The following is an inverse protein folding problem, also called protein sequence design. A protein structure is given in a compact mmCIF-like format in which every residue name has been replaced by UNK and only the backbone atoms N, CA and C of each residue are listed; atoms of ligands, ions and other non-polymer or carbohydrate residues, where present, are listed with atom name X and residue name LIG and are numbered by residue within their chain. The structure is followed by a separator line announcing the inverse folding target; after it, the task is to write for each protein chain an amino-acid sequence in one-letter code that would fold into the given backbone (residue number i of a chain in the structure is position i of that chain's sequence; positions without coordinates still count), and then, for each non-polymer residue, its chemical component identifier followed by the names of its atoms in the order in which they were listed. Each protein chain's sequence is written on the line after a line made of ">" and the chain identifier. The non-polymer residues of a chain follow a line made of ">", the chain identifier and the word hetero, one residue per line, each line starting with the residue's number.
data_IF_974060622846
#
_entry.id   IF_974060622846
#
_cell.length_a   1.000
_cell.length_b   1.000
_cell.length_c   1.000
_cell.angle_alpha   90.00
_cell.angle_beta   90.00
_cell.angle_gamma   90.00
#
_symmetry.space_group_name_H-M   'P 1'
#
loop_
_entity.id
_entity.type
_entity.pdbx_description
1 polymer ?
#
# COMPACT_ATOMS: atom_id res chain seq x y z
N UNK A 1 -28.42 19.67 11.05
CA UNK A 1 -29.00 18.89 11.61
C UNK A 1 -28.89 17.58 12.32
N UNK A 2 -27.91 16.98 11.82
CA UNK A 2 -27.09 15.72 12.19
C UNK A 2 -26.25 15.63 13.64
N UNK A 3 -25.60 16.97 13.85
CA UNK A 3 -24.98 17.03 15.38
C UNK A 3 -26.13 17.13 16.22
N UNK A 4 -26.99 17.26 16.41
CA UNK A 4 -28.64 17.49 17.29
C UNK A 4 -28.20 16.25 17.93
N UNK A 5 -28.02 15.00 16.71
CA UNK A 5 -28.38 13.64 16.90
C UNK A 5 -27.25 12.94 17.59
N UNK A 6 -26.12 14.12 17.82
CA UNK A 6 -24.94 13.31 18.20
C UNK A 6 -23.98 13.18 17.05
N UNK A 7 -24.50 13.12 15.89
CA UNK A 7 -23.25 12.59 14.47
C UNK A 7 -22.18 14.00 14.10
N UNK A 8 -21.30 14.17 14.78
CA UNK A 8 -20.44 15.36 13.82
C UNK A 8 -19.71 14.76 12.91
N UNK A 9 -19.56 15.55 11.54
CA UNK A 9 -19.11 15.25 10.26
C UNK A 9 -18.12 16.52 10.23
N UNK A 10 -16.76 16.49 10.27
CA UNK A 10 -15.69 17.32 9.92
C UNK A 10 -14.97 17.41 8.95
N UNK A 11 -14.93 17.57 7.99
CA UNK A 11 -13.76 17.31 6.53
C UNK A 11 -13.00 18.39 6.22
N UNK A 12 -13.16 19.65 6.76
CA UNK A 12 -13.05 20.97 5.95
C UNK A 12 -11.90 21.58 7.24
N UNK A 13 -10.90 22.27 6.96
CA UNK A 13 -10.38 23.16 7.55
C UNK A 13 -11.60 24.41 7.54
N UNK A 14 -11.63 25.15 8.68
CA UNK A 14 -12.61 26.38 8.62
C UNK A 14 -12.32 27.31 9.52
N UNK A 15 -12.05 28.37 9.65
CA UNK A 15 -12.33 29.67 10.75
C UNK A 15 -12.57 29.53 11.95
N UNK A 16 -13.69 29.12 11.70
CA UNK A 16 -14.18 28.57 12.92
C UNK A 16 -14.42 27.01 13.92
N UNK A 17 -13.62 26.34 13.26
CA UNK A 17 -12.89 24.89 13.76
C UNK A 17 -12.59 24.99 15.09
N UNK A 18 -13.81 24.22 16.19
CA UNK A 18 -13.74 24.56 17.37
C UNK A 18 -13.67 22.79 18.04
N UNK A 19 -13.15 22.62 19.38
CA UNK A 19 -13.43 21.23 19.43
C UNK A 19 -14.86 20.60 19.93
N UNK A 20 -15.30 19.45 19.87
CA UNK A 20 -16.57 18.74 20.04
C UNK A 20 -16.73 18.30 21.51
N UNK A 21 -17.38 19.49 22.29
CA UNK A 21 -17.35 18.94 23.68
C UNK A 21 -19.02 17.93 23.83
N UNK A 22 -18.46 16.45 24.29
CA UNK A 22 -19.59 15.80 24.84
C UNK A 22 -19.17 15.17 25.96
N UNK A 23 -20.16 15.72 26.92
CA UNK A 23 -19.75 15.15 28.35
C UNK A 23 -20.59 13.69 28.66
N UNK A 24 -19.48 13.49 29.63
CA UNK A 24 -20.20 12.28 30.42
C UNK A 24 -20.57 12.28 31.73
N UNK A 25 -19.78 10.76 32.39
CA UNK A 25 -20.61 10.97 34.09
C UNK A 25 -19.06 11.76 34.65
N UNK A 26 -18.40 12.03 34.11
CA UNK A 26 -16.71 12.19 34.76
C UNK A 26 -16.67 13.65 34.21
N UNK A 27 -17.44 14.34 33.92
CA UNK A 27 -17.64 15.69 32.89
C UNK A 27 -17.45 15.73 31.48
N UNK A 28 -17.11 16.98 31.17
CA UNK A 28 -16.51 17.41 29.56
C UNK A 28 -15.27 16.64 28.95
N UNK A 29 -15.81 16.00 27.50
CA UNK A 29 -14.63 15.71 26.84
C UNK A 29 -14.56 16.00 26.02
N UNK A 30 -13.10 17.25 25.19
CA UNK A 30 -12.69 17.91 24.22
C UNK A 30 -12.36 16.76 22.79
N UNK A 31 -13.41 16.43 22.15
CA UNK A 31 -12.86 16.19 20.96
C UNK A 31 -12.31 17.25 19.87
N UNK A 32 -10.99 17.16 19.24
CA UNK A 32 -10.17 18.07 18.38
C UNK A 32 -10.54 17.46 17.54
N UNK A 33 -10.88 18.07 16.27
CA UNK A 33 -10.95 17.48 14.39
C UNK A 33 -9.52 18.16 13.91
N UNK A 34 -8.52 17.47 13.92
CA UNK A 34 -7.70 17.95 12.67
C UNK A 34 -7.73 17.34 11.30
N UNK A 35 -8.64 17.31 10.52
CA UNK A 35 -8.69 16.88 8.98
C UNK A 35 -7.23 17.40 8.08
N UNK A 36 -7.35 16.98 7.10
CA UNK A 36 -5.56 16.82 6.47
C UNK A 36 -6.16 18.03 6.20
N UNK A 37 -5.19 18.83 6.09
CA UNK A 37 -5.12 20.50 5.16
C UNK A 37 -3.89 21.00 4.93
N UNK A 38 -3.69 21.57 3.34
CA UNK A 38 -2.39 21.91 2.82
C UNK A 38 -1.84 22.84 3.78
N UNK A 39 -0.62 23.35 3.77
CA UNK A 39 -0.25 24.34 4.41
C UNK A 39 -0.61 25.73 4.16
N UNK A 40 -1.11 26.38 2.90
CA UNK A 40 -1.43 27.50 2.50
C UNK A 40 -2.75 27.64 2.97
N UNK A 41 -3.94 26.88 3.00
CA UNK A 41 -5.25 26.58 3.55
C UNK A 41 -5.01 27.05 5.13
N UNK A 42 -3.87 26.53 5.84
CA UNK A 42 -4.30 26.86 7.13
C UNK A 42 -3.30 28.01 7.55
N UNK A 43 -2.62 28.73 6.33
CA UNK A 43 -1.88 30.42 6.78
C UNK A 43 -3.40 31.09 6.33
N UNK A 44 -4.33 30.76 5.69
CA UNK A 44 -5.15 31.33 5.07
C UNK A 44 -6.40 31.68 6.16
N UNK A 45 -7.02 30.22 6.84
CA UNK A 45 -8.19 29.75 7.52
C UNK A 45 -7.72 30.19 8.83
N UNK A 46 -6.73 29.75 9.27
CA UNK A 46 -6.40 30.01 10.73
C UNK A 46 -5.31 31.43 11.61
N UNK A 47 -5.02 31.84 9.99
CA UNK A 47 -4.43 33.49 10.20
C UNK A 47 -3.10 32.98 10.46
N UNK A 48 -2.31 31.96 10.68
CA UNK A 48 -1.13 31.28 11.02
C UNK A 48 0.02 31.38 9.77
N UNK A 49 0.79 32.39 9.70
CA UNK A 49 1.72 32.70 8.42
C UNK A 49 2.79 31.90 8.72
N UNK A 50 3.40 31.37 9.63
CA UNK A 50 4.55 30.27 9.85
C UNK A 50 4.29 28.66 9.91
N UNK A 51 2.64 28.35 9.06
CA UNK A 51 2.61 27.22 8.52
C UNK A 51 3.03 27.09 7.26
N UNK A 52 4.49 27.13 7.02
CA UNK A 52 5.04 26.94 6.03
C UNK A 52 5.15 25.48 5.48
N UNK A 53 5.00 24.55 6.27
CA UNK A 53 5.11 22.87 6.08
C UNK A 53 4.15 22.17 6.58
N UNK A 54 3.70 21.14 6.53
CA UNK A 54 2.48 20.29 7.02
C UNK A 54 2.92 19.91 8.66
N UNK A 55 4.17 20.03 9.08
CA UNK A 55 4.54 19.99 10.29
C UNK A 55 3.47 21.11 11.08
N UNK A 56 3.65 22.43 11.19
CA UNK A 56 4.07 23.87 11.34
C UNK A 56 2.15 24.00 10.84
N UNK A 57 1.62 23.41 9.85
CA UNK A 57 0.26 23.77 9.67
C UNK A 57 -0.43 22.52 10.79
N UNK A 58 -0.08 21.43 11.03
CA UNK A 58 -0.66 20.26 12.09
C UNK A 58 -0.37 21.19 13.08
N UNK A 59 0.70 21.60 13.57
CA UNK A 59 1.09 22.48 15.03
C UNK A 59 0.09 23.46 15.05
N UNK A 60 -0.24 24.44 14.36
CA UNK A 60 -1.06 25.89 14.27
C UNK A 60 -2.47 25.29 14.49
N UNK A 61 -2.92 23.96 13.72
CA UNK A 61 -4.18 23.14 13.67
C UNK A 61 -4.44 23.17 15.56
N UNK A 62 -3.70 22.22 15.74
CA UNK A 62 -3.90 21.75 17.22
C UNK A 62 -4.04 22.81 18.34
N UNK A 63 -2.05 23.75 17.91
CA UNK A 63 -3.04 25.24 19.09
C UNK A 63 -4.26 26.30 18.77
N UNK A 64 -4.48 26.01 17.50
CA UNK A 64 -6.28 26.81 17.01
C UNK A 64 -7.22 25.71 18.25
N UNK A 65 -7.33 24.52 17.53
CA UNK A 65 -8.21 23.52 18.56
C UNK A 65 -7.97 23.71 20.14
N UNK A 66 -6.73 23.58 20.55
CA UNK A 66 -6.97 23.73 21.98
C UNK A 66 -6.76 25.06 22.97
N UNK A 67 -6.72 26.14 22.08
CA UNK A 67 -6.51 27.50 23.07
C UNK A 67 -7.69 28.21 23.95
N UNK A 68 -9.10 27.11 23.65
CA UNK A 68 -10.19 27.10 23.96
C UNK A 68 -10.29 26.42 25.31
N UNK A 69 -9.49 25.55 25.54
CA UNK A 69 -9.82 23.78 26.32
C UNK A 69 -9.17 24.40 27.68
N UNK A 70 -9.55 24.12 29.14
CA UNK A 70 -9.26 24.04 30.18
C UNK A 70 -7.93 23.21 30.27
N UNK A 71 -7.04 23.86 30.79
CA UNK A 71 -5.91 23.14 31.60
C UNK A 71 -6.34 22.13 31.89
N UNK A 72 -5.72 20.54 31.81
CA UNK A 72 -5.84 19.23 32.30
C UNK A 72 -7.10 18.80 31.85
N UNK A 73 -7.90 19.43 30.78
CA UNK A 73 -9.35 18.76 30.76
C UNK A 73 -9.25 17.52 29.48
N UNK A 74 -10.27 16.75 29.87
CA UNK A 74 -9.80 14.78 29.00
C UNK A 74 -9.91 15.66 27.44
N UNK A 75 -8.76 15.23 27.04
CA UNK A 75 -8.85 15.83 25.09
C UNK A 75 -8.69 14.12 24.03
N UNK A 76 -9.50 14.35 23.55
CA UNK A 76 -9.39 13.37 22.26
C UNK A 76 -9.06 14.18 21.11
N UNK A 77 -8.03 13.63 20.32
CA UNK A 77 -7.13 14.23 18.96
C UNK A 77 -7.86 13.35 17.69
N UNK A 78 -8.80 13.66 16.55
CA UNK A 78 -9.10 13.26 15.79
C UNK A 78 -8.09 13.79 14.56
N UNK A 79 -7.05 12.95 14.07
CA UNK A 79 -6.23 13.37 12.61
C UNK A 79 -6.06 12.50 11.97
N UNK A 80 -6.38 13.50 10.72
CA UNK A 80 -5.71 12.71 9.43
C UNK A 80 -4.30 13.41 9.27
N UNK A 81 -3.22 12.48 9.50
CA UNK A 81 -1.68 12.66 8.84
C UNK A 81 -1.12 11.63 8.78
N UNK A 82 0.22 12.09 8.17
CA UNK A 82 0.88 10.97 8.19
C UNK A 82 1.84 11.16 9.43
N UNK A 83 2.26 10.40 10.21
CA UNK A 83 2.89 10.66 11.33
C UNK A 83 4.30 10.00 10.94
N UNK A 84 5.56 10.68 11.30
CA UNK A 84 6.67 10.09 11.18
C UNK A 84 6.64 8.26 12.02
N UNK A 85 7.37 7.49 11.20
CA UNK A 85 7.48 6.07 11.91
C UNK A 85 6.02 5.22 12.25
N UNK A 86 5.15 5.79 10.93
CA UNK A 86 3.77 4.96 10.36
C UNK A 86 4.57 4.39 9.06
N UNK A 87 4.07 3.16 9.25
CA UNK A 87 4.02 2.17 8.65
C UNK A 87 3.00 2.05 7.18
N UNK A 88 3.51 2.38 5.92
CA UNK A 88 2.77 2.48 4.69
C UNK A 88 2.35 1.20 3.89
N UNK A 89 1.17 1.22 3.31
CA UNK A 89 1.28 -0.05 1.94
C UNK A 89 0.85 0.64 0.66
N UNK A 90 0.78 0.05 -0.13
CA UNK A 90 0.64 0.73 -1.84
C UNK A 90 -0.69 1.34 -1.77
N UNK A 91 -1.70 0.75 -0.74
CA UNK A 91 -2.97 1.24 -1.56
C UNK A 91 -3.36 2.94 -1.16
N UNK A 92 -2.60 3.82 -0.30
CA UNK A 92 -2.31 4.71 0.59
C UNK A 92 -2.02 5.82 -0.94
N UNK A 93 -2.83 6.85 -0.66
CA UNK A 93 -1.81 8.04 -1.74
C UNK A 93 -0.72 8.84 -0.99
N UNK A 94 -0.13 8.32 -1.47
CA UNK A 94 1.34 9.70 -0.92
C UNK A 94 0.80 10.83 -1.02
N UNK A 95 0.78 11.48 0.08
CA UNK A 95 0.28 12.82 0.99
C UNK A 95 1.21 13.92 0.23
N UNK A 96 2.52 13.17 0.29
CA UNK A 96 3.75 14.46 -0.64
C UNK A 96 4.39 13.59 -1.30
N UNK A 97 5.00 13.69 -2.02
CA UNK A 97 6.59 13.51 -2.94
C UNK A 97 7.85 13.48 -1.46
N UNK A 98 8.31 12.34 -1.71
CA UNK A 98 9.71 12.42 -0.42
C UNK A 98 9.97 12.68 0.85
N UNK A 99 8.29 12.21 1.20
CA UNK A 99 8.19 12.54 2.95
C UNK A 99 7.83 13.96 3.24
N UNK A 100 7.63 14.43 2.62
CA UNK A 100 7.57 16.62 3.07
C UNK A 100 6.13 16.11 3.44
N UNK A 101 5.53 15.57 3.67
CA UNK A 101 4.37 15.65 4.48
C UNK A 101 4.22 14.57 5.75
N UNK A 102 5.31 14.47 6.05
CA UNK A 102 5.17 13.98 7.59
C UNK A 102 5.22 14.78 8.47
N UNK A 103 4.64 14.42 9.74
CA UNK A 103 4.53 15.37 10.96
C UNK A 103 5.38 14.37 12.40
N UNK A 104 5.92 15.05 12.80
CA UNK A 104 6.22 14.31 14.30
C UNK A 104 5.13 13.69 14.84
N UNK A 105 5.28 12.76 15.92
CA UNK A 105 4.21 12.24 16.42
C UNK A 105 4.28 13.09 17.83
N UNK A 106 5.34 13.68 17.78
CA UNK A 106 5.33 14.59 19.55
C UNK A 106 4.35 15.58 19.80
N UNK A 107 3.68 15.73 18.28
CA UNK A 107 2.58 16.52 18.31
C UNK A 107 1.26 16.03 18.76
N UNK A 108 0.95 14.81 18.86
CA UNK A 108 -0.08 14.20 19.25
C UNK A 108 -0.26 13.48 20.90
N UNK A 109 1.06 13.72 21.74
CA UNK A 109 1.45 13.22 22.89
C UNK A 109 0.93 14.02 23.73
N UNK A 110 0.45 15.63 23.65
CA UNK A 110 -0.51 15.84 24.90
C UNK A 110 -2.12 15.82 25.10
N UNK A 111 -2.46 15.03 24.12
CA UNK A 111 -3.70 14.40 24.33
C UNK A 111 -3.97 13.03 24.79
N UNK A 112 -5.00 12.45 25.36
CA UNK A 112 -5.32 11.84 26.28
C UNK A 112 -5.32 10.12 25.50
N UNK A 113 -5.92 10.29 24.22
CA UNK A 113 -5.71 9.97 22.83
C UNK A 113 -5.74 10.87 21.71
N UNK A 114 -5.01 9.93 20.62
CA UNK A 114 -5.17 10.44 19.30
C UNK A 114 -5.43 9.47 18.22
N UNK A 115 -6.76 9.76 17.69
CA UNK A 115 -7.21 8.79 16.62
C UNK A 115 -6.42 9.45 15.84
N UNK A 116 -5.70 8.25 14.65
CA UNK A 116 -5.21 9.08 13.46
C UNK A 116 -5.77 8.19 12.45
N UNK A 117 -5.61 8.69 11.30
CA UNK A 117 -6.31 8.23 10.06
C UNK A 117 -5.24 8.42 9.23
N UNK A 118 -5.52 7.75 7.89
CA UNK A 118 -4.80 7.65 6.60
C UNK A 118 -3.98 6.17 6.30
N UNK A 119 -3.26 5.76 7.20
CA UNK A 119 -2.84 4.68 7.19
C UNK A 119 -3.87 3.54 7.06
N UNK A 120 -3.17 2.39 6.52
CA UNK A 120 -4.24 1.29 6.05
C UNK A 120 -4.19 -0.11 7.51
N UNK A 121 -3.07 0.30 8.02
CA UNK A 121 -2.44 -0.63 8.99
C UNK A 121 -3.01 -0.47 10.64
N UNK A 122 -3.57 -0.88 10.91
CA UNK A 122 -3.71 -1.02 12.37
C UNK A 122 -2.60 -0.75 13.40
N UNK A 123 -1.73 0.39 13.76
CA UNK A 123 -0.79 0.57 14.53
C UNK A 123 -0.70 1.52 15.31
N UNK A 124 0.44 1.66 16.23
CA UNK A 124 0.50 2.77 17.18
C UNK A 124 2.00 3.59 16.44
N UNK A 125 2.02 4.81 16.92
CA UNK A 125 2.70 5.71 16.58
C UNK A 125 4.09 6.31 17.63
N UNK A 126 4.84 6.04 17.93
CA UNK A 126 5.63 7.21 19.05
C UNK A 126 4.98 6.21 20.59
N UNK A 127 4.15 7.18 21.00
CA UNK A 127 3.00 6.63 21.95
C UNK A 127 1.70 5.49 22.22
N UNK A 128 1.33 4.37 23.17
CA UNK A 128 0.29 4.14 23.16
C UNK A 128 -0.54 4.42 22.32
N UNK A 129 -1.25 5.33 22.99
CA UNK A 129 -2.58 6.21 22.57
C UNK A 129 -2.44 7.08 21.60
N UNK A 130 -1.82 6.50 20.56
CA UNK A 130 -1.62 7.69 19.24
C UNK A 130 -1.72 6.26 18.35
N UNK A 131 -2.55 6.47 17.93
CA UNK A 131 -3.33 5.44 16.96
C UNK A 131 -3.95 5.08 15.64
N UNK A 132 -3.01 4.55 14.54
CA UNK A 132 -4.23 4.93 13.62
C UNK A 132 -4.95 3.29 13.18
N UNK A 133 -5.97 3.19 13.27
CA UNK A 133 -7.65 2.27 13.48
C UNK A 133 -6.80 1.51 12.02
N UNK A 134 -6.65 1.94 10.81
CA UNK A 134 -6.32 1.19 9.92
C UNK A 134 -7.52 1.37 8.47
N UNK A 135 -7.53 0.43 7.96
CA UNK A 135 -8.89 0.29 7.25
C UNK A 135 -9.61 -0.42 7.87
N UNK A 136 -10.83 -1.03 7.26
CA UNK A 136 -11.97 -2.07 7.84
C UNK A 136 -11.40 -3.24 6.95
N UNK A 137 -11.46 -3.19 5.58
CA UNK A 137 -10.96 -4.15 4.54
C UNK A 137 -9.22 -3.81 3.92
N UNK A 138 -8.59 -4.92 3.43
CA UNK A 138 -7.66 -4.81 2.83
C UNK A 138 -7.86 -3.86 1.17
N UNK A 139 -7.02 -3.46 0.64
CA UNK A 139 -7.38 -2.43 -0.33
C UNK A 139 -6.01 -2.72 -1.35
N UNK A 140 -5.26 -3.26 -1.27
CA UNK A 140 -4.14 -3.93 -1.99
C UNK A 140 -3.60 -5.42 -1.96
N UNK A 141 -2.86 -5.79 -2.42
CA UNK A 141 -1.82 -7.36 -1.94
C UNK A 141 -0.86 -6.91 -0.97
N UNK A 142 0.00 -5.59 -0.70
CA UNK A 142 0.75 -5.77 0.05
C UNK A 142 -0.14 -5.12 1.71
N UNK A 143 -0.83 -5.26 1.67
CA UNK A 143 -2.04 -5.42 2.81
C UNK A 143 -2.13 -6.69 3.29
N UNK A 144 -2.44 -8.07 2.53
CA UNK A 144 -2.21 -9.51 2.93
C UNK A 144 -1.82 -9.76 4.32
N UNK A 145 -0.63 -9.25 4.79
CA UNK A 145 -0.28 -9.34 6.59
C UNK A 145 -0.74 -8.93 7.22
N UNK A 146 -1.59 -8.02 6.96
CA UNK A 146 -2.21 -6.77 8.14
C UNK A 146 -3.84 -7.60 8.92
N UNK A 147 -4.07 -7.55 10.26
CA UNK A 147 -4.94 -7.78 10.58
C UNK A 147 -6.33 -6.78 10.77
N UNK A 148 -6.49 -6.98 10.44
CA UNK A 148 -7.99 -5.49 10.39
C UNK A 148 -8.40 -5.61 11.21
N UNK A 149 -9.00 -4.56 12.38
CA UNK A 149 -9.44 -4.36 13.78
C UNK A 149 -9.89 -3.20 13.66
N UNK A 150 -11.33 -2.78 14.20
CA UNK A 150 -11.34 -1.44 15.07
C UNK A 150 -10.83 -1.56 16.60
N UNK A 151 -10.59 -0.64 16.90
CA UNK A 151 -10.10 0.58 18.47
C UNK A 151 -11.30 0.39 19.14
N UNK A 152 -10.94 -0.26 20.24
CA UNK A 152 -12.14 0.19 21.33
C UNK A 152 -11.68 0.76 22.40
N UNK A 153 -11.67 2.41 23.03
CA UNK A 153 -10.94 3.28 23.93
C UNK A 153 -12.26 3.21 24.47
N UNK A 154 -11.67 2.65 26.20
CA UNK A 154 -12.50 3.72 27.55
C UNK A 154 -11.41 4.24 28.24
N UNK A 155 -12.05 5.75 28.52
CA UNK A 155 -11.58 6.71 29.04
C UNK A 155 -11.98 6.66 30.32
N UNK A 156 -11.51 7.09 31.67
CA UNK A 156 -11.72 7.21 32.90
C UNK A 156 -11.73 8.46 32.80
N UNK A 157 -11.90 9.24 34.28
CA UNK A 157 -12.34 10.56 34.66
C UNK A 157 -11.56 11.43 34.85
N UNK A 158 -9.58 10.36 35.00
CA UNK A 158 -8.67 10.98 34.97
C UNK A 158 -7.92 11.14 33.94
N UNK A 159 -8.74 10.95 32.82
CA UNK A 159 -8.19 10.78 31.05
C UNK A 159 -7.33 9.81 30.40
N UNK A 160 -7.19 9.01 31.92
CA UNK A 160 -6.52 7.60 31.17
C UNK A 160 -7.27 6.71 29.78
N UNK A 161 -6.69 6.02 29.32
CA UNK A 161 -7.43 5.65 27.96
C UNK A 161 -6.98 4.01 27.88
N UNK A 162 -7.62 2.67 28.19
CA UNK A 162 -7.60 1.53 28.26
C UNK A 162 -7.79 1.67 26.71
N UNK A 163 -7.35 0.58 26.09
CA UNK A 163 -7.37 0.70 24.39
C UNK A 163 -7.20 -0.74 23.82
N UNK A 164 -8.39 -1.24 23.37
CA UNK A 164 -8.57 -2.88 22.92
C UNK A 164 -8.27 -2.49 21.42
N UNK A 165 -8.32 -4.04 20.77
CA UNK A 165 -7.86 -3.86 19.47
C UNK A 165 -8.72 -5.27 18.77
N UNK A 166 -10.28 -4.85 18.68
CA UNK A 166 -11.03 -6.43 18.24
C UNK A 166 -10.97 -6.46 16.59
N UNK A 167 -10.59 -7.79 16.11
CA UNK A 167 -10.06 -8.15 14.98
C UNK A 167 -11.44 -8.10 14.01
N UNK A 168 -11.20 -8.13 13.05
CA UNK A 168 -12.41 -8.36 11.79
C UNK A 168 -12.02 -9.15 11.17
N UNK A 169 -13.10 -9.87 10.95
CA UNK A 169 -13.35 -11.16 9.86
C UNK A 169 -13.89 -10.75 8.40
N UNK A 170 -13.47 -10.66 7.61
CA UNK A 170 -14.00 -10.08 6.27
C UNK A 170 -14.64 -11.32 5.51
N UNK A 171 -15.40 -11.12 4.85
CA UNK A 171 -16.49 -12.50 3.83
C UNK A 171 -14.91 -13.00 3.12
N UNK A 172 -14.52 -11.97 2.39
CA UNK A 172 -13.23 -12.51 1.31
C UNK A 172 -12.19 -11.71 2.20
N UNK A 173 -11.01 -12.21 2.14
CA UNK A 173 -9.46 -12.10 2.39
C UNK A 173 -8.88 -11.39 1.23
N UNK A 174 -7.73 -10.44 1.41
CA UNK A 174 -6.62 -10.61 -0.14
C UNK A 174 -5.48 -11.50 0.28
N UNK A 175 -5.19 -12.44 -0.46
CA UNK A 175 -4.18 -13.32 0.04
C UNK A 175 -3.75 -13.37 -0.93
N UNK A 176 -1.68 -13.74 -0.94
CA UNK A 176 -1.42 -13.75 -1.92
C UNK A 176 -0.25 -15.26 -1.95
N UNK A 177 -0.81 -16.15 -2.74
CA UNK A 177 -0.39 -17.66 -3.21
C UNK A 177 0.99 -17.37 -3.86
N UNK A 178 1.92 -18.09 -3.71
CA UNK A 178 3.64 -18.69 -4.32
C UNK A 178 3.30 -20.34 -4.21
N UNK A 179 3.95 -20.21 -5.51
CA UNK A 179 4.67 -21.63 -5.78
C UNK A 179 4.69 -22.00 -7.23
N UNK A 180 4.67 -22.88 -7.25
CA UNK A 180 4.75 -24.23 -8.54
C UNK A 180 3.20 -23.86 -8.69
N UNK A 181 2.94 -23.66 -10.23
CA UNK A 181 1.54 -24.09 -10.70
C UNK A 181 0.53 -25.60 -10.19
N UNK A 182 0.97 -26.72 -10.51
CA UNK A 182 0.47 -27.87 -10.00
C UNK A 182 0.34 -27.69 -8.72
N UNK A 183 0.87 -27.40 -7.37
CA UNK A 183 1.26 -27.43 -6.20
C UNK A 183 0.32 -26.35 -5.62
N UNK A 184 -0.05 -25.34 -6.21
CA UNK A 184 -1.29 -24.52 -6.21
C UNK A 184 -2.88 -24.91 -6.38
N UNK A 185 -2.81 -25.51 -7.28
CA UNK A 185 -4.09 -26.12 -7.59
C UNK A 185 -4.19 -27.18 -6.80
N UNK A 186 -3.15 -27.77 -6.37
CA UNK A 186 -3.76 -28.98 -5.24
C UNK A 186 -3.77 -28.89 -4.12
N UNK A 187 -2.77 -27.96 -3.54
CA UNK A 187 -3.27 -27.11 -2.09
C UNK A 187 -4.17 -26.16 -2.17
N UNK A 188 -4.72 -26.52 -1.27
CA UNK A 188 -5.68 -24.79 -0.93
C UNK A 188 -5.30 -25.23 0.75
N UNK A 189 -5.05 -24.36 1.60
CA UNK A 189 -4.44 -24.04 2.71
C UNK A 189 -5.66 -24.30 4.14
N UNK A 190 -5.80 -25.72 4.74
CA UNK A 190 -6.85 -25.68 5.42
C UNK A 190 -6.93 -23.99 6.29
N UNK A 191 -8.51 -24.49 6.36
CA UNK A 191 -9.20 -22.78 6.93
C UNK A 191 -9.16 -21.45 5.94
N UNK A 192 -8.69 -21.27 5.10
CA UNK A 192 -8.24 -20.54 4.19
C UNK A 192 -9.73 -20.66 2.79
N UNK A 193 -10.51 -19.78 2.48
CA UNK A 193 -11.83 -19.38 1.84
C UNK A 193 -11.05 -19.48 0.15
N UNK A 194 -11.65 -20.51 -0.91
CA UNK A 194 -11.63 -20.28 -1.96
C UNK A 194 -11.89 -18.83 -2.81
N UNK A 195 -12.95 -18.60 -2.28
CA UNK A 195 -13.40 -17.18 -2.76
C UNK A 195 -12.69 -16.01 -2.41
N UNK A 196 -11.40 -15.75 -1.49
CA UNK A 196 -11.15 -14.68 -0.98
C UNK A 196 -9.96 -14.01 -2.62
N UNK A 197 -9.71 -13.04 -2.52
CA UNK A 197 -9.12 -11.76 -3.53
C UNK A 197 -7.95 -12.31 -3.87
N UNK A 198 -6.99 -13.27 -4.62
CA UNK A 198 -6.14 -13.67 -4.49
C UNK A 198 -5.54 -12.98 -5.59
N UNK A 199 -3.95 -13.02 -5.10
CA UNK A 199 -2.76 -12.82 -6.05
C UNK A 199 -1.90 -13.90 -6.14
N UNK A 200 -1.63 -14.76 -7.48
CA UNK A 200 -0.96 -16.16 -7.54
C UNK A 200 0.35 -15.25 -8.06
N UNK A 201 1.66 -15.17 -7.42
CA UNK A 201 3.01 -15.71 -8.06
C UNK A 201 3.64 -16.95 -8.28
N UNK A 202 4.12 -17.50 -9.70
CA UNK A 202 4.15 -18.64 -9.99
C UNK A 202 5.58 -18.78 -10.25
N UNK A 203 6.01 -19.97 -9.58
CA UNK A 203 7.65 -20.33 -10.00
C UNK A 203 8.03 -20.46 -11.16
N UNK A 204 6.77 -21.25 -12.17
CA UNK A 204 7.42 -22.14 -13.09
C UNK A 204 7.96 -21.36 -14.34
N UNK A 205 9.29 -21.79 -14.53
CA UNK A 205 10.04 -21.08 -15.93
C UNK A 205 9.22 -21.26 -16.96
N UNK A 206 8.79 -22.55 -17.35
CA UNK A 206 7.67 -22.98 -18.56
C UNK A 206 6.70 -22.20 -19.03
N UNK A 207 6.12 -22.31 -20.26
CA UNK A 207 4.60 -21.75 -20.39
C UNK A 207 3.81 -22.60 -20.04
N UNK A 208 2.67 -22.24 -19.46
CA UNK A 208 1.55 -22.99 -18.59
C UNK A 208 0.39 -22.16 -19.74
N UNK A 209 -0.34 -23.66 -20.14
CA UNK A 209 -1.55 -22.87 -21.00
C UNK A 209 -2.52 -22.14 -19.97
N UNK A 210 -2.90 -21.31 -20.39
CA UNK A 210 -4.09 -20.81 -19.96
C UNK A 210 -3.86 -20.91 -18.07
N UNK A 211 -3.29 -20.21 -17.63
CA UNK A 211 -2.69 -20.39 -16.09
C UNK A 211 -3.88 -20.13 -15.59
N UNK A 212 -4.60 -18.36 -16.05
CA UNK A 212 -5.65 -18.10 -15.37
C UNK A 212 -7.27 -18.46 -15.22
N UNK A 213 -7.39 -19.31 -16.37
CA UNK A 213 -8.78 -19.73 -16.34
C UNK A 213 -8.79 -21.05 -15.71
N UNK A 214 -7.86 -21.89 -15.46
CA UNK A 214 -7.17 -22.95 -14.51
C UNK A 214 -7.44 -22.49 -12.85
N UNK A 215 -6.60 -21.77 -12.96
CA UNK A 215 -6.30 -20.99 -11.59
C UNK A 215 -7.97 -20.77 -10.62
N UNK A 216 -8.85 -20.13 -11.89
CA UNK A 216 -10.23 -19.37 -11.48
C UNK A 216 -10.81 -20.72 -11.26
N UNK A 217 -11.12 -21.40 -11.87
CA UNK A 217 -11.36 -23.43 -11.65
C UNK A 217 -11.59 -23.71 -9.85
N UNK A 218 -10.16 -23.39 -9.57
CA UNK A 218 -10.38 -23.40 -8.14
C UNK A 218 -10.51 -22.10 -6.81
N UNK A 219 -9.86 -21.14 -7.72
CA UNK A 219 -9.99 -19.81 -6.86
C UNK A 219 -10.69 -18.95 -7.62
N UNK A 220 -11.91 -18.45 -7.53
CA UNK A 220 -12.73 -17.94 -8.44
C UNK A 220 -12.06 -16.46 -8.50
N UNK A 221 -11.40 -16.12 -7.56
CA UNK A 221 -11.27 -14.77 -7.19
C UNK A 221 -9.49 -14.24 -7.46
N UNK A 222 -9.39 -15.29 -8.19
CA UNK A 222 -7.85 -14.69 -8.63
C UNK A 222 -8.16 -13.66 -9.21
N UNK A 223 -7.26 -12.34 -8.50
CA UNK A 223 -7.11 -11.04 -9.70
C UNK A 223 -5.99 -10.77 -10.45
N UNK A 224 -4.71 -11.40 -9.64
CA UNK A 224 -3.33 -10.83 -10.21
C UNK A 224 -2.93 -12.18 -10.61
N UNK A 225 -1.82 -12.42 -11.44
CA UNK A 225 -0.93 -13.28 -11.59
C UNK A 225 0.26 -12.84 -12.28
N UNK A 226 1.59 -12.96 -11.29
CA UNK A 226 2.66 -12.68 -11.65
C UNK A 226 3.62 -14.25 -12.10
N UNK A 227 4.63 -13.91 -12.79
CA UNK A 227 5.62 -14.95 -12.96
C UNK A 227 6.97 -14.11 -13.44
N UNK A 228 7.38 -14.10 -12.29
CA UNK A 228 8.71 -13.07 -12.39
C UNK A 228 10.04 -13.41 -12.97
N UNK A 229 10.03 -15.17 -13.22
CA UNK A 229 11.02 -15.70 -14.16
C UNK A 229 10.82 -15.08 -15.65
N UNK A 230 9.66 -14.80 -16.06
CA UNK A 230 9.37 -14.45 -17.57
C UNK A 230 9.62 -12.09 -17.27
N UNK A 231 9.62 -11.93 -16.14
CA UNK A 231 9.16 -10.33 -15.99
C UNK A 231 11.10 -10.16 -15.29
N UNK A 232 11.86 -10.90 -15.48
CA UNK A 232 13.40 -10.68 -15.00
C UNK A 232 14.11 -10.72 -16.25
N UNK A 233 13.53 -10.78 -17.84
CA UNK A 233 13.80 -9.50 -18.58
C UNK A 233 13.77 -8.02 -18.21
N UNK A 234 14.92 -7.58 -17.55
CA UNK A 234 15.30 -6.03 -17.19
C UNK A 234 15.31 -5.38 -18.32
N UNK A 235 15.47 -4.01 -18.25
CA UNK A 235 15.49 -3.00 -19.19
C UNK A 235 16.66 -3.92 -20.31
N UNK A 236 15.95 -4.19 -21.71
CA UNK A 236 16.73 -4.50 -22.58
C UNK A 236 17.81 -3.68 -22.77
N UNK A 237 19.58 -3.50 -22.10
CA UNK A 237 20.47 -3.50 -22.00
C UNK A 237 20.42 -3.66 -23.43
N UNK A 238 21.28 -3.24 -24.82
CA UNK A 238 22.21 -3.43 -25.83
C UNK A 238 23.46 -4.45 -25.65
N UNK A 239 23.74 -5.18 -26.12
CA UNK A 239 24.85 -6.10 -26.16
C UNK A 239 25.86 -5.37 -25.81
N UNK A 240 27.06 -5.57 -24.73
CA UNK A 240 28.17 -4.73 -24.30
C UNK A 240 28.62 -5.08 -24.96
N UNK A 241 28.78 -4.03 -26.57
CA UNK A 241 29.70 -4.21 -27.09
C UNK A 241 29.29 -3.71 -28.80
N UNK A 242 30.49 -3.09 -29.52
CA UNK A 242 29.56 -2.43 -30.56
C UNK A 242 28.94 -3.38 -31.64
N UNK A 243 27.26 -3.80 -31.26
CA UNK A 243 26.15 -4.61 -31.87
C UNK A 243 26.80 -4.69 -33.28
N UNK A 244 27.49 -3.84 -34.35
CA UNK A 244 27.47 -4.17 -35.73
C UNK A 244 28.91 -5.38 -36.03
N UNK A 245 28.80 -5.53 -34.90
CA UNK A 245 30.07 -6.86 -34.81
C UNK A 245 30.02 -8.31 -34.40
N UNK A 246 28.54 -8.37 -33.81
CA UNK A 246 28.24 -9.70 -33.36
C UNK A 246 27.23 -10.48 -34.62
N UNK A 247 27.73 -11.86 -34.37
CA UNK A 247 26.86 -12.38 -35.13
C UNK A 247 25.37 -12.50 -34.36
N UNK A 248 24.27 -13.22 -35.68
CA UNK A 248 23.08 -13.60 -34.79
C UNK A 248 22.94 -14.22 -33.72
N UNK A 249 23.93 -15.45 -33.80
CA UNK A 249 23.95 -16.53 -32.40
C UNK A 249 24.16 -15.92 -31.33
N UNK A 250 25.33 -14.74 -31.46
CA UNK A 250 25.72 -14.49 -30.31
C UNK A 250 24.59 -13.32 -29.72
N UNK A 251 23.87 -12.13 -31.09
CA UNK A 251 22.79 -11.47 -30.36
C UNK A 251 21.61 -12.19 -29.74
N UNK A 252 21.73 -13.06 -30.42
CA UNK A 252 20.04 -13.84 -29.45
C UNK A 252 20.86 -14.56 -28.03
N UNK A 253 22.16 -15.44 -28.15
CA UNK A 253 22.58 -15.53 -26.83
C UNK A 253 22.39 -14.21 -25.46
N UNK A 254 23.03 -13.52 -25.78
CA UNK A 254 23.35 -12.22 -24.98
C UNK A 254 21.31 -12.31 -24.58
N UNK A 255 20.96 -11.77 -25.60
CA UNK A 255 19.13 -11.48 -25.04
C UNK A 255 18.99 -12.47 -24.52
N UNK A 256 18.78 -13.45 -24.74
CA UNK A 256 18.20 -14.91 -24.02
C UNK A 256 19.07 -14.87 -22.53
N UNK A 257 20.06 -14.26 -22.46
CA UNK A 257 20.70 -14.53 -20.85
C UNK A 257 20.23 -13.51 -19.92
N UNK A 258 19.92 -12.03 -20.89
CA UNK A 258 19.12 -11.00 -20.08
C UNK A 258 17.99 -10.86 -19.82
N UNK A 259 16.90 -11.86 -20.58
CA UNK A 259 15.40 -12.00 -20.41
C UNK A 259 15.21 -13.31 -19.42
N UNK A 260 16.17 -14.57 -19.31
CA UNK A 260 16.31 -15.80 -18.87
C UNK A 260 16.87 -15.90 -17.27
N UNK A 261 17.88 -14.57 -17.62
CA UNK A 261 18.45 -14.29 -16.40
C UNK A 261 20.22 -15.44 -16.42
N UNK A 262 19.38 -16.32 -17.83
CA UNK A 262 21.47 -17.68 -17.48
C UNK A 262 21.22 -17.86 -18.70
N UNK A 263 22.50 -18.34 -19.16
CA UNK A 263 23.28 -18.98 -20.27
C UNK A 263 22.51 -19.69 -21.16
N UNK A 264 22.12 -20.03 -22.16
CA UNK A 264 21.66 -21.19 -23.21
C UNK A 264 22.23 -22.36 -22.83
N UNK A 265 21.47 -23.70 -22.48
CA UNK A 265 21.89 -24.68 -22.38
C UNK A 265 22.17 -25.24 -23.53
N UNK A 266 22.86 -26.21 -23.24
CA UNK A 266 23.63 -27.01 -24.83
C UNK A 266 22.50 -27.32 -25.85
N UNK A 267 21.50 -27.99 -25.08
CA UNK A 267 20.06 -28.14 -25.99
C UNK A 267 19.43 -27.28 -26.43
N UNK A 268 19.24 -25.93 -26.05
CA UNK A 268 18.22 -25.21 -26.56
C UNK A 268 19.52 -24.44 -27.66
N UNK A 269 20.77 -24.37 -27.39
CA UNK A 269 21.59 -23.73 -28.45
C UNK A 269 21.74 -24.71 -29.61
N UNK A 270 21.78 -25.52 -29.89
CA UNK A 270 21.78 -26.85 -30.34
C UNK A 270 19.96 -26.68 -31.60
N UNK A 271 19.13 -26.53 -30.58
CA UNK A 271 17.59 -26.26 -31.82
C UNK A 271 17.64 -24.69 -31.98
N UNK A 272 18.31 -24.07 -31.39
CA UNK A 272 18.44 -22.66 -31.90
C UNK A 272 19.28 -22.42 -33.41
N UNK A 273 20.69 -22.91 -33.12
CA UNK A 273 21.37 -22.90 -34.30
C UNK A 273 20.63 -24.10 -35.73
N UNK A 274 20.01 -24.99 -35.25
CA UNK A 274 19.53 -25.64 -36.61
C UNK A 274 18.04 -24.97 -36.96
N UNK A 275 17.32 -24.11 -36.51
CA UNK A 275 16.46 -23.16 -36.65
C UNK A 275 16.95 -21.98 -37.44
N UNK A 276 18.50 -21.46 -37.40
CA UNK A 276 18.80 -20.39 -38.02
C UNK A 276 19.42 -21.05 -39.68
N UNK A 277 19.82 -22.10 -39.31
CA UNK A 277 20.32 -22.50 -40.64
C UNK A 277 19.32 -23.10 -41.72
N UNK A 278 18.39 -23.05 -40.91
CA UNK A 278 16.84 -24.00 -41.99
C UNK A 278 15.97 -22.48 -42.41
N UNK A 279 16.49 -21.25 -41.58
CA UNK A 279 16.16 -20.01 -42.16
C UNK A 279 16.95 -19.55 -43.24
N UNK A 280 17.97 -19.60 -43.03
CA UNK A 280 19.11 -19.37 -44.23
C UNK A 280 19.06 -19.92 -45.46
N UNK A 281 18.55 -21.21 -45.38
CA UNK A 281 18.71 -22.29 -46.29
C UNK A 281 17.46 -21.48 -46.84
N UNK A 282 16.33 -21.47 -46.39
CA UNK A 282 15.06 -20.91 -47.18
C UNK A 282 14.88 -19.83 -48.13
N UNK A 283 15.89 -18.62 -47.37
CA UNK A 283 16.47 -17.59 -47.86
C UNK A 283 17.12 -17.69 -49.34
N UNK A 284 17.89 -18.74 -49.12
CA UNK A 284 19.20 -18.65 -50.15
C UNK A 284 18.00 -19.45 -51.30
N UNK A 285 16.83 -20.71 -51.01
CA UNK A 285 16.43 -21.47 -52.16
C UNK A 285 15.33 -19.97 -53.07
N UNK A 286 15.13 -19.17 -52.48
CA UNK A 286 14.07 -18.28 -52.82
C UNK A 286 14.78 -16.79 -53.47
N UNK A 287 16.14 -16.70 -53.42
CA UNK A 287 16.76 -15.69 -54.22
C UNK A 287 17.25 -16.19 -55.57
N UNK A 288 16.93 -17.64 -56.08
CA UNK A 288 17.17 -17.98 -57.66
C UNK A 288 16.53 -18.31 -58.56
N UNK A 289 14.76 -17.91 -58.17
CA UNK A 289 13.73 -18.19 -59.13
C UNK A 289 13.69 -16.17 -59.93
N UNK A 290 14.41 -15.64 -59.71
CA UNK A 290 14.10 -14.11 -60.19
C UNK A 290 15.20 -13.56 -60.74
N UNK A 291 15.59 -13.69 -62.18
CA UNK A 291 17.11 -13.41 -62.51
C UNK A 291 17.03 -14.11 -64.10
#
# INVERSE_FOLDING_TARGET
>A
MLARQGLHLIGQLTDRLGPVVIPDTFGPVYFCPAPYAEPPLVRERLSAPDAVNHEQAMLSSIQHLTASIPAGARRVLLAHAYAAGGEESESERPLSVGGSGSVSASLFQPFHYAALGHLHQPQKVGWEHVRYAGSLLKYSFSEAPHRKSVTLVEMDGAGKAAIETIPLTPRRDVRRLEGYFADILSNSPEGESRDDYIMVTLLDSGPIMDAIGRLREVYPNVLHLERPCLAAGGELRGPGGDHRRLNEAALFSSFFEQVAGTPLSGEQNKVFMETLENFYRKERGEGHEAG
#
